data_IF_662791638448
#
_entry.id   IF_662791638448
#
_cell.length_a   1.000
_cell.length_b   1.000
_cell.length_c   1.000
_cell.angle_alpha   90.00
_cell.angle_beta   90.00
_cell.angle_gamma   90.00
#
_symmetry.space_group_name_H-M   'P 1'
#
loop_
_entity.id
_entity.type
_entity.pdbx_description
1 polymer ?
#
# COMPACT_ATOMS: atom_id res chain seq x y z
N UNK A 1 31.25 68.12 9.70
CA UNK A 1 30.38 67.21 8.71
C UNK A 1 31.03 65.74 8.17
N UNK A 2 32.34 66.00 8.62
CA UNK A 2 32.35 64.23 7.80
C UNK A 2 31.99 63.04 8.76
N UNK A 3 31.93 63.36 10.02
CA UNK A 3 31.93 62.22 10.66
C UNK A 3 29.83 62.07 11.10
N UNK A 4 29.41 63.03 10.32
CA UNK A 4 27.50 62.79 10.51
C UNK A 4 26.90 62.16 8.52
N UNK A 5 28.43 62.07 7.81
CA UNK A 5 28.03 61.38 6.85
C UNK A 5 28.78 60.13 6.79
N UNK A 6 29.33 59.50 7.37
CA UNK A 6 29.51 58.31 7.92
C UNK A 6 28.31 57.87 8.90
N UNK A 7 27.56 58.26 10.00
CA UNK A 7 26.71 57.76 10.40
C UNK A 7 25.28 57.34 9.44
N UNK A 8 25.00 58.81 8.37
CA UNK A 8 24.27 58.43 7.63
C UNK A 8 24.27 57.19 6.74
N UNK A 9 25.46 56.84 6.16
CA UNK A 9 25.98 55.82 5.65
C UNK A 9 25.59 54.39 6.11
N UNK A 10 25.82 53.78 7.64
CA UNK A 10 25.61 52.77 8.52
C UNK A 10 24.47 52.42 8.55
N UNK A 11 23.57 53.82 8.30
CA UNK A 11 21.86 53.55 8.99
C UNK A 11 21.40 53.12 7.84
N UNK A 12 22.02 53.79 6.36
CA UNK A 12 21.46 53.01 5.33
C UNK A 12 21.64 51.69 4.83
N UNK A 13 22.68 51.46 5.64
CA UNK A 13 23.01 49.45 5.10
C UNK A 13 22.35 48.82 5.73
N UNK A 14 21.44 49.11 6.65
CA UNK A 14 20.74 48.47 7.74
C UNK A 14 19.40 48.31 7.26
N UNK A 15 18.74 48.82 6.40
CA UNK A 15 17.88 48.63 5.38
C UNK A 15 17.06 47.87 4.54
N UNK A 16 17.95 47.09 4.10
CA UNK A 16 17.75 46.09 2.77
C UNK A 16 18.01 44.43 3.64
N UNK A 17 17.55 44.48 4.76
CA UNK A 17 16.83 43.11 4.94
C UNK A 17 15.97 42.90 4.73
N UNK A 18 15.68 42.05 3.28
CA UNK A 18 14.63 41.64 2.46
C UNK A 18 14.38 40.50 3.84
N UNK A 19 13.35 40.61 4.58
CA UNK A 19 12.54 39.81 5.25
C UNK A 19 11.63 38.76 3.87
N UNK A 20 12.39 38.37 3.60
CA UNK A 20 11.16 37.36 2.74
C UNK A 20 10.45 36.68 3.74
N UNK A 21 9.46 37.82 3.50
CA UNK A 21 7.87 36.79 4.33
C UNK A 21 8.29 35.67 3.50
N UNK A 22 8.60 34.58 4.27
CA UNK A 22 7.97 33.16 4.25
C UNK A 22 6.95 32.89 3.97
N UNK A 23 5.96 32.94 3.05
CA UNK A 23 4.73 32.58 2.64
C UNK A 23 4.31 31.46 3.49
N UNK A 24 4.06 31.14 4.31
CA UNK A 24 3.56 29.98 5.31
C UNK A 24 2.54 29.43 4.69
N UNK A 25 2.50 29.43 3.37
CA UNK A 25 1.88 28.96 2.66
C UNK A 25 1.51 27.50 3.66
N UNK A 26 0.76 26.83 4.82
CA UNK A 26 0.08 26.05 5.19
C UNK A 26 0.42 24.47 4.76
N UNK A 27 1.31 24.16 4.79
CA UNK A 27 1.71 22.99 3.84
C UNK A 27 1.75 21.51 4.45
N UNK A 28 1.01 21.30 3.96
CA UNK A 28 0.63 19.89 4.46
C UNK A 28 2.08 18.74 4.58
N UNK A 29 2.72 18.79 5.31
CA UNK A 29 3.41 17.49 6.28
C UNK A 29 3.10 16.59 6.52
N UNK A 30 3.45 15.47 6.02
CA UNK A 30 3.07 14.06 5.83
C UNK A 30 4.30 13.31 6.33
N UNK A 31 3.68 12.71 7.68
CA UNK A 31 4.63 11.65 7.83
C UNK A 31 4.00 10.31 7.11
N UNK A 32 4.10 9.50 6.95
CA UNK A 32 3.84 8.40 6.64
C UNK A 32 4.61 6.87 6.61
N UNK A 33 3.74 6.53 7.77
CA UNK A 33 4.27 5.27 8.62
C UNK A 33 3.52 3.77 7.79
N UNK A 34 4.43 3.56 7.31
CA UNK A 34 4.17 1.92 6.19
C UNK A 34 4.94 0.73 7.04
N UNK A 35 3.33 0.09 7.99
CA UNK A 35 3.74 -0.93 8.57
C UNK A 35 3.93 -2.47 7.80
N UNK A 36 4.09 -2.09 6.89
CA UNK A 36 4.33 -2.83 5.89
C UNK A 36 5.30 -2.19 4.60
N UNK A 37 5.64 -2.98 3.34
CA UNK A 37 6.38 -2.72 2.50
C UNK A 37 5.11 -1.89 1.50
N UNK A 38 5.73 -0.11 1.48
CA UNK A 38 5.44 0.44 0.43
C UNK A 38 6.53 0.90 -0.40
N UNK A 39 6.26 1.63 -1.70
CA UNK A 39 7.14 2.09 -2.63
C UNK A 39 7.21 3.44 -2.55
N UNK A 40 7.79 3.95 -0.96
CA UNK A 40 8.16 5.25 -0.50
C UNK A 40 8.45 6.41 -1.64
N UNK A 41 9.06 5.61 -2.17
CA UNK A 41 10.00 6.89 -4.02
C UNK A 41 8.81 7.08 -4.51
N UNK A 42 8.23 5.99 -5.26
CA UNK A 42 7.21 5.90 -6.29
C UNK A 42 6.13 7.24 -5.44
N UNK A 43 5.62 7.01 -4.29
CA UNK A 43 4.50 8.19 -3.71
C UNK A 43 4.90 9.21 -3.59
N UNK A 44 6.48 9.64 -3.00
CA UNK A 44 7.09 10.86 -3.22
C UNK A 44 6.94 11.88 -4.70
N UNK A 45 7.58 10.78 -5.63
CA UNK A 45 7.38 11.22 -6.80
C UNK A 45 5.62 11.21 -7.44
N UNK A 46 5.21 10.63 -7.38
CA UNK A 46 3.41 10.74 -7.70
C UNK A 46 2.66 11.53 -7.07
N UNK A 47 2.70 12.17 -5.45
CA UNK A 47 1.93 12.68 -4.44
C UNK A 47 3.30 14.25 -4.27
N UNK A 48 3.64 15.06 -5.26
CA UNK A 48 4.72 16.11 -5.18
C UNK A 48 3.93 17.43 -3.94
N UNK A 49 2.93 17.60 -4.07
CA UNK A 49 2.73 18.46 -3.53
C UNK A 49 2.67 18.67 -1.77
N UNK A 50 2.96 17.69 -0.98
CA UNK A 50 2.97 18.01 0.28
C UNK A 50 4.04 17.58 0.22
N UNK A 51 4.73 17.72 1.52
CA UNK A 51 6.12 18.01 2.84
C UNK A 51 5.97 16.41 3.01
N UNK A 52 6.63 15.43 2.81
CA UNK A 52 7.40 14.49 3.34
C UNK A 52 8.01 14.56 4.52
N UNK A 53 8.55 13.91 5.77
CA UNK A 53 8.78 14.30 7.02
C UNK A 53 9.22 13.62 7.29
N UNK A 54 10.40 13.14 8.20
CA UNK A 54 10.74 11.76 8.81
C UNK A 54 10.52 11.59 10.37
N UNK A 55 9.95 12.93 10.81
CA UNK A 55 9.73 12.90 12.32
C UNK A 55 8.08 13.06 12.47
N UNK A 56 7.12 11.97 13.10
CA UNK A 56 5.93 12.01 13.20
C UNK A 56 5.40 13.42 13.78
N UNK A 57 6.39 13.94 14.46
CA UNK A 57 6.16 15.39 15.59
C UNK A 57 6.23 16.56 14.70
N UNK A 58 7.30 16.29 13.34
CA UNK A 58 6.75 17.72 12.68
C UNK A 58 5.71 17.38 11.34
N UNK A 59 5.36 16.56 11.57
CA UNK A 59 3.64 16.34 10.59
C UNK A 59 2.96 17.06 11.59
N UNK A 60 2.07 17.73 10.44
CA UNK A 60 0.75 17.82 10.47
C UNK A 60 -0.36 16.87 10.00
N UNK A 61 -0.16 16.11 8.84
CA UNK A 61 -0.66 14.75 8.83
C UNK A 61 0.12 13.46 9.15
N UNK A 62 -0.68 12.88 10.09
CA UNK A 62 -0.19 11.43 10.32
C UNK A 62 -0.74 10.30 9.52
N UNK A 63 -0.20 9.68 8.64
CA UNK A 63 -1.06 8.46 7.85
C UNK A 63 -0.56 7.24 8.54
N UNK A 64 -0.69 6.45 8.71
CA UNK A 64 -0.65 4.88 8.98
C UNK A 64 -1.17 4.01 7.94
N UNK A 65 -0.32 3.17 7.43
CA UNK A 65 -0.64 2.25 6.47
C UNK A 65 -0.36 0.59 6.87
N UNK A 66 -1.18 -0.02 7.10
CA UNK A 66 -1.37 -1.45 7.09
C UNK A 66 -2.29 -1.84 6.17
N UNK A 67 -2.22 -3.60 6.27
CA UNK A 67 -2.81 -4.51 5.47
C UNK A 67 -2.93 -5.97 6.33
N UNK A 68 -4.09 -6.49 6.43
CA UNK A 68 -4.38 -7.51 6.63
C UNK A 68 -4.71 -8.59 5.16
N UNK A 69 -4.41 -10.07 5.25
CA UNK A 69 -4.69 -11.05 3.88
C UNK A 69 -6.17 -10.87 3.80
N UNK A 70 -6.76 -11.09 2.45
CA UNK A 70 -8.30 -11.28 2.53
C UNK A 70 -8.03 -12.82 2.29
N UNK A 71 -9.72 -12.94 2.22
CA UNK A 71 -9.69 -15.08 2.55
C UNK A 71 -9.49 -15.56 0.87
N UNK A 72 -9.35 -14.71 -0.11
CA UNK A 72 -9.12 -14.99 -1.41
C UNK A 72 -7.60 -15.19 -1.69
N UNK A 73 -6.67 -14.61 -0.41
CA UNK A 73 -5.15 -14.90 -0.82
C UNK A 73 -4.37 -13.26 -1.66
N UNK A 74 -5.32 -11.98 -1.53
CA UNK A 74 -5.24 -10.82 -1.36
C UNK A 74 -4.79 -10.35 0.09
N UNK A 75 -4.71 -8.46 -0.40
CA UNK A 75 -4.41 -7.73 0.59
C UNK A 75 -5.59 -6.94 0.60
N UNK A 76 -5.82 -6.98 1.83
CA UNK A 76 -6.81 -5.34 2.21
C UNK A 76 -6.14 -4.34 2.62
N UNK A 77 -5.36 -3.06 2.15
CA UNK A 77 -4.71 -2.32 2.76
C UNK A 77 -5.65 -0.80 3.01
N UNK A 78 -5.21 -1.06 4.87
CA UNK A 78 -6.11 0.32 5.14
C UNK A 78 -5.39 1.64 5.67
N UNK A 79 -5.83 2.82 4.80
CA UNK A 79 -5.03 4.12 5.70
C UNK A 79 -5.97 5.05 6.31
N UNK A 80 -4.86 5.25 7.40
CA UNK A 80 -5.39 5.84 7.95
C UNK A 80 -5.01 7.04 8.57
N UNK A 81 -5.66 8.51 7.95
CA UNK A 81 -5.35 9.41 8.09
C UNK A 81 -5.87 10.32 9.05
N UNK A 82 -4.87 11.38 9.94
CA UNK A 82 -4.83 11.52 11.56
C UNK A 82 -4.43 12.78 11.12
N UNK A 83 -5.28 14.12 11.47
CA UNK A 83 -4.85 16.01 11.34
C UNK A 83 -4.40 15.84 12.70
N UNK A 84 -3.17 17.29 12.46
CA UNK A 84 -2.64 17.93 13.93
C UNK A 84 -2.88 19.32 13.32
N UNK A 85 -2.29 19.70 14.30
CA UNK A 85 -2.72 21.87 14.16
C UNK A 85 -3.63 22.11 13.47
N UNK A 86 -3.70 22.85 12.32
CA UNK A 86 -4.62 23.17 11.96
C UNK A 86 -5.80 22.13 11.07
N UNK A 87 -5.47 20.78 11.14
CA UNK A 87 -6.25 19.64 10.44
C UNK A 87 -6.78 18.94 11.62
N UNK A 88 -6.75 19.34 13.20
CA UNK A 88 -7.38 18.85 14.25
C UNK A 88 -8.59 18.49 13.66
N UNK A 89 -9.03 17.47 14.02
CA UNK A 89 -10.29 16.67 14.16
C UNK A 89 -10.60 16.11 12.34
N UNK A 90 -9.47 16.15 11.42
CA UNK A 90 -9.79 16.12 10.22
C UNK A 90 -9.14 14.73 10.21
N UNK A 91 -9.90 13.04 10.54
CA UNK A 91 -9.34 12.51 10.52
C UNK A 91 -10.37 11.63 9.47
N UNK A 92 -9.50 10.14 8.86
CA UNK A 92 -10.39 9.56 7.85
C UNK A 92 -9.85 7.78 7.95
N UNK A 93 -10.50 7.24 7.33
CA UNK A 93 -9.52 6.08 7.09
C UNK A 93 -10.16 4.96 5.80
N UNK A 94 -9.52 5.00 5.13
CA UNK A 94 -9.92 4.38 3.13
C UNK A 94 -9.40 3.39 3.11
N UNK A 95 -9.28 2.68 2.43
CA UNK A 95 -8.80 0.87 1.82
C UNK A 95 -9.38 0.71 1.04
N UNK A 96 -8.42 -0.32 0.24
CA UNK A 96 -8.41 -1.05 -1.22
C UNK A 96 -7.87 -2.24 -0.64
N UNK A 97 -8.27 -2.93 -2.14
CA UNK A 97 -7.82 -4.49 -2.45
C UNK A 97 -6.97 -4.81 -3.28
N UNK A 98 -5.84 -5.01 -3.12
CA UNK A 98 -4.88 -5.82 -3.59
C UNK A 98 -5.38 -7.36 -4.14
N UNK A 99 -5.94 -7.48 -5.04
CA UNK A 99 -6.01 -8.80 -5.47
C UNK A 99 -4.77 -9.83 -5.32
N UNK A 100 -4.88 -11.20 -5.33
CA UNK A 100 -3.65 -12.07 -5.16
C UNK A 100 -2.81 -11.97 -6.35
N UNK A 101 -3.22 -12.02 -7.90
CA UNK A 101 -3.15 -11.87 -8.71
C UNK A 101 -2.30 -10.26 -9.54
N UNK A 102 -2.37 -9.20 -9.14
CA UNK A 102 -2.00 -8.18 -8.93
C UNK A 102 -0.49 -7.83 -8.92
N UNK A 103 -0.57 -7.69 -9.98
CA UNK A 103 1.54 -6.90 -10.13
C UNK A 103 1.54 -6.05 -8.73
N UNK A 104 3.30 -5.61 -9.05
CA UNK A 104 3.22 -4.49 -7.93
C UNK A 104 3.33 -3.22 -8.38
N UNK A 105 3.39 -3.18 -10.09
CA UNK A 105 2.72 -1.78 -10.40
C UNK A 105 1.16 -0.98 -9.96
N UNK A 106 0.63 -2.57 -10.15
CA UNK A 106 -1.40 -1.95 -9.89
C UNK A 106 -1.01 -1.75 -8.03
N UNK A 107 -0.54 -2.35 -7.58
CA UNK A 107 -0.20 -1.84 -6.07
C UNK A 107 0.04 -0.80 -5.45
N UNK A 108 1.34 -0.50 -6.53
CA UNK A 108 1.52 1.00 -6.33
C UNK A 108 0.95 2.04 -6.60
N UNK A 109 -0.05 1.97 -7.85
CA UNK A 109 -0.60 2.71 -8.37
C UNK A 109 -2.57 3.02 -7.21
N UNK A 110 -2.45 1.45 -6.92
CA UNK A 110 -3.51 1.83 -5.78
C UNK A 110 -3.75 2.63 -4.86
N UNK A 111 -1.89 2.25 -4.22
CA UNK A 111 -1.74 3.25 -2.88
C UNK A 111 -1.61 4.40 -3.16
N UNK A 112 -1.38 4.84 -4.24
CA UNK A 112 -0.98 6.24 -4.09
C UNK A 112 -2.65 7.09 -5.17
N UNK A 113 -3.29 6.09 -5.47
CA UNK A 113 -4.52 6.59 -5.73
C UNK A 113 -5.64 6.79 -4.63
N UNK A 114 -5.05 5.96 -3.83
CA UNK A 114 -6.34 6.15 -2.15
C UNK A 114 -5.51 6.96 -1.55
N UNK A 115 -4.06 7.32 -1.47
CA UNK A 115 -3.59 8.52 -1.07
C UNK A 115 -3.63 9.98 -0.95
N UNK A 116 -4.12 10.03 -2.77
CA UNK A 116 -4.39 11.23 -3.18
C UNK A 116 -5.54 11.52 -2.70
N UNK A 117 -6.43 10.77 -2.78
CA UNK A 117 -7.32 11.00 -2.47
C UNK A 117 -8.31 11.22 -1.16
N UNK A 118 -7.73 10.43 -0.39
CA UNK A 118 -7.34 10.90 1.40
C UNK A 118 -6.71 12.34 2.29
N UNK A 119 -5.70 12.30 0.89
CA UNK A 119 -5.25 13.92 0.96
C UNK A 119 -6.05 15.43 0.34
N UNK A 120 -7.43 14.56 -0.45
CA UNK A 120 -8.23 16.22 -0.74
C UNK A 120 -8.75 16.91 0.28
N UNK A 121 -9.10 16.32 1.80
CA UNK A 121 -9.76 16.58 2.54
C UNK A 121 -8.43 17.57 3.23
N UNK A 122 -7.41 17.39 3.03
CA UNK A 122 -6.15 18.27 4.18
C UNK A 122 -5.76 19.64 3.05
N UNK A 123 -5.84 19.28 1.42
CA UNK A 123 -6.06 20.25 0.62
C UNK A 123 -7.23 20.97 0.83
N UNK A 124 -8.17 21.15 0.95
CA UNK A 124 -9.44 21.98 0.99
C UNK A 124 -9.65 22.76 1.79
N UNK A 125 -8.27 22.69 3.03
CA UNK A 125 -8.31 23.44 4.10
C UNK A 125 -6.81 23.71 4.47
N UNK A 126 -6.55 23.97 3.01
CA UNK A 126 -5.58 24.96 2.49
C UNK A 126 -5.58 25.95 1.45
N UNK A 127 -4.39 27.05 1.03
CA UNK A 127 -4.56 27.96 0.22
C UNK A 127 -4.65 27.64 -1.39
N UNK A 128 -3.77 25.97 -1.20
CA UNK A 128 -3.11 25.06 -2.16
C UNK A 128 -4.53 24.67 -2.96
N UNK A 129 -5.58 24.23 -1.88
CA UNK A 129 -7.17 23.75 -1.94
C UNK A 129 -7.51 24.65 -3.70
N UNK A 130 -7.18 25.88 -3.60
CA UNK A 130 -7.74 26.42 -4.94
C UNK A 130 -7.24 26.32 -6.36
N UNK A 131 -6.11 25.71 -6.09
CA UNK A 131 -5.53 25.04 -7.52
C UNK A 131 -6.06 23.29 -7.70
N UNK A 132 -6.66 22.80 -6.89
CA UNK A 132 -7.36 21.24 -7.14
C UNK A 132 -7.75 21.77 -8.15
N UNK A 133 -7.73 20.86 -9.05
CA UNK A 133 -8.92 20.17 -10.17
C UNK A 133 -9.17 18.56 -10.05
N UNK A 134 -10.31 18.17 -9.89
CA UNK A 134 -10.54 16.67 -9.34
C UNK A 134 -11.69 16.53 -10.97
N UNK A 135 -11.45 15.46 -11.34
CA UNK A 135 -12.21 14.53 -12.62
C UNK A 135 -12.81 13.33 -12.13
N UNK A 136 -13.48 13.45 -12.19
CA UNK A 136 -14.19 12.03 -11.91
C UNK A 136 -14.18 11.78 -13.62
N UNK A 137 -13.66 10.31 -13.69
CA UNK A 137 -13.49 9.40 -14.64
C UNK A 137 -14.83 9.01 -14.62
N UNK A 138 -15.85 8.68 -15.59
CA UNK A 138 -17.48 8.08 -16.24
C UNK A 138 -16.58 6.46 -16.24
N UNK A 139 -17.09 5.30 -15.70
CA UNK A 139 -16.79 4.37 -16.67
C UNK A 139 -17.55 4.44 -17.73
N UNK A 140 -17.05 4.13 -19.15
CA UNK A 140 -17.73 3.73 -20.38
C UNK A 140 -18.18 2.60 -19.86
N UNK A 141 -19.70 2.88 -20.01
CA UNK A 141 -20.52 1.71 -19.96
C UNK A 141 -21.35 2.09 -18.32
N UNK A 142 -22.25 2.91 -18.20
CA UNK A 142 -23.13 2.32 -17.26
C UNK A 142 -24.04 1.32 -18.06
N UNK A 143 -23.21 0.52 -17.84
CA UNK A 143 -24.19 -1.25 -17.59
C UNK A 143 -25.22 -1.02 -16.77
N UNK A 144 -26.22 -0.79 -16.81
CA UNK A 144 -27.52 -1.02 -15.26
C UNK A 144 -26.57 -2.36 -15.38
N UNK A 145 -26.53 -2.79 -13.88
CA UNK A 145 -26.07 -3.94 -13.33
C UNK A 145 -27.50 -4.73 -13.42
N UNK A 146 -27.41 -4.22 -14.82
CA UNK A 146 -28.86 -5.78 -15.21
C UNK A 146 -28.13 -6.74 -14.92
N UNK A 147 -28.72 -8.32 -13.85
CA UNK A 147 -28.65 -9.09 -13.97
C UNK A 147 -28.73 -9.77 -15.23
N UNK A 148 -28.01 -9.54 -16.51
CA UNK A 148 -27.56 -10.49 -16.98
C UNK A 148 -26.57 -11.28 -16.07
N UNK A 149 -27.13 -12.68 -15.97
CA UNK A 149 -26.72 -13.58 -15.50
C UNK A 149 -25.68 -14.24 -17.09
N UNK A 150 -24.54 -13.37 -16.34
CA UNK A 150 -23.12 -13.92 -16.89
C UNK A 150 -23.05 -15.51 -17.28
N UNK A 151 -23.59 -16.39 -17.75
CA UNK A 151 -23.12 -17.80 -17.80
C UNK A 151 -21.97 -18.07 -16.73
N UNK A 152 -22.02 -18.74 -16.10
CA UNK A 152 -20.60 -18.76 -15.02
C UNK A 152 -20.29 -20.06 -15.22
N UNK A 153 -19.58 -21.13 -15.79
CA UNK A 153 -19.45 -22.22 -16.72
C UNK A 153 -18.78 -22.81 -15.56
N UNK A 154 -17.39 -22.50 -13.92
CA UNK A 154 -17.64 -23.04 -13.10
C UNK A 154 -18.22 -22.79 -11.42
N UNK A 155 -19.98 -22.14 -11.71
CA UNK A 155 -20.70 -22.31 -10.59
C UNK A 155 -20.17 -22.23 -9.33
N UNK A 156 -19.76 -20.70 -9.44
CA UNK A 156 -19.38 -20.46 -8.33
C UNK A 156 -18.08 -21.01 -7.43
N UNK A 157 -16.83 -21.88 -8.62
CA UNK A 157 -15.33 -22.26 -8.14
C UNK A 157 -14.85 -21.30 -8.52
N UNK A 158 -13.86 -21.10 -7.42
CA UNK A 158 -12.57 -20.47 -7.72
C UNK A 158 -11.46 -21.60 -7.30
N UNK A 159 -10.60 -21.41 -8.57
CA UNK A 159 -9.57 -22.49 -7.81
C UNK A 159 -8.34 -21.37 -8.47
N UNK A 160 -7.22 -21.51 -7.31
CA UNK A 160 -5.90 -20.85 -7.56
C UNK A 160 -4.62 -22.12 -7.28
N UNK A 161 -3.84 -21.66 -8.18
CA UNK A 161 -2.64 -22.66 -7.93
C UNK A 161 -1.63 -21.45 -8.14
N UNK A 162 -0.39 -22.24 -7.07
CA UNK A 162 0.63 -21.20 -6.64
C UNK A 162 1.44 -21.88 -6.84
N UNK A 163 3.03 -21.25 -7.68
CA UNK A 163 4.16 -22.11 -8.06
C UNK A 163 5.49 -21.22 -7.53
N UNK A 164 6.23 -21.25 -6.75
CA UNK A 164 7.28 -20.31 -6.52
C UNK A 164 8.35 -21.37 -6.16
N UNK A 165 9.82 -20.80 -6.33
CA UNK A 165 10.90 -21.67 -6.75
C UNK A 165 12.13 -20.86 -6.76
N UNK A 166 13.11 -20.88 -5.62
CA UNK A 166 14.59 -19.93 -5.63
C UNK A 166 15.07 -21.25 -5.33
N UNK A 167 16.59 -20.79 -6.50
CA UNK A 167 17.74 -21.29 -6.34
C UNK A 167 18.84 -20.17 -6.19
N UNK A 168 20.11 -21.18 -5.62
CA UNK A 168 20.97 -20.23 -5.62
C UNK A 168 22.69 -21.27 -5.51
N UNK A 169 23.43 -21.78 -5.66
CA UNK A 169 24.76 -22.06 -5.37
C UNK A 169 26.08 -21.66 -6.48
N UNK A 170 26.98 -22.65 -6.09
CA UNK A 170 28.43 -22.61 -6.70
C UNK A 170 28.88 -24.43 -6.30
N UNK A 171 29.69 -24.71 -6.71
CA UNK A 171 30.62 -25.67 -6.53
C UNK A 171 30.73 -26.41 -4.83
N UNK A 172 30.87 -25.59 -4.33
CA UNK A 172 30.99 -26.51 -2.76
C UNK A 172 29.66 -25.95 -2.08
N UNK A 173 28.48 -25.08 -2.51
CA UNK A 173 27.32 -25.10 -1.63
C UNK A 173 26.26 -25.16 -3.10
N UNK A 174 24.69 -25.81 -2.69
CA UNK A 174 23.76 -25.54 -2.99
C UNK A 174 22.51 -25.37 -2.08
N UNK A 175 21.83 -24.32 -2.39
CA UNK A 175 20.29 -24.42 -2.04
C UNK A 175 19.46 -24.11 -2.63
N UNK A 176 18.48 -24.79 -2.22
CA UNK A 176 16.96 -24.68 -3.30
C UNK A 176 15.90 -24.52 -2.68
N UNK A 177 14.98 -23.63 -2.64
CA UNK A 177 13.43 -23.68 -2.04
C UNK A 177 12.33 -23.58 -3.09
N UNK A 178 11.14 -24.86 -2.83
CA UNK A 178 10.21 -25.32 -3.94
C UNK A 178 8.83 -24.90 -2.83
N UNK A 179 7.78 -24.27 -3.36
CA UNK A 179 6.91 -23.82 -2.43
C UNK A 179 5.08 -24.30 -3.49
N UNK A 180 4.95 -25.12 -3.50
CA UNK A 180 3.65 -25.25 -4.49
C UNK A 180 2.26 -24.97 -3.44
N UNK A 181 0.90 -24.90 -3.77
CA UNK A 181 0.13 -24.76 -3.53
C UNK A 181 -1.66 -24.55 -4.62
N UNK A 182 -2.44 -25.52 -3.80
CA UNK A 182 -3.70 -25.55 -4.51
C UNK A 182 -4.56 -25.12 -3.54
N UNK A 183 -5.77 -24.07 -4.08
CA UNK A 183 -7.05 -24.04 -3.08
C UNK A 183 -7.93 -23.83 -4.39
N UNK A 184 -9.67 -24.69 -3.67
CA UNK A 184 -10.39 -24.74 -4.44
C UNK A 184 -11.67 -23.88 -3.39
N UNK A 185 -12.41 -23.33 -3.64
CA UNK A 185 -13.63 -22.39 -2.37
C UNK A 185 -14.39 -22.53 -3.51
N UNK A 186 -15.91 -22.54 -2.83
CA UNK A 186 -17.16 -22.68 -3.73
C UNK A 186 -18.16 -21.95 -2.09
N UNK A 187 -18.79 -20.82 -2.80
CA UNK A 187 -19.34 -20.02 -1.07
C UNK A 187 -20.93 -19.82 -2.20
N UNK A 188 -21.74 -20.26 -1.89
CA UNK A 188 -23.07 -20.13 -2.09
C UNK A 188 -23.91 -20.24 -0.66
N UNK A 189 -25.10 -19.46 -1.12
CA UNK A 189 -25.91 -18.98 0.54
C UNK A 189 -26.08 -19.84 1.45
N UNK A 190 -26.13 -21.53 0.66
CA UNK A 190 -26.67 -22.66 1.47
C UNK A 190 -25.32 -23.25 2.08
N UNK A 191 -24.05 -23.35 1.44
CA UNK A 191 -22.99 -24.24 1.28
C UNK A 191 -21.89 -23.43 1.40
N UNK A 192 -21.26 -23.61 1.75
CA UNK A 192 -19.52 -22.56 1.56
C UNK A 192 -18.11 -23.85 1.79
N UNK A 193 -17.38 -23.75 1.00
CA UNK A 193 -16.60 -24.46 1.10
C UNK A 193 -15.05 -24.14 0.79
N UNK A 194 -13.94 -23.91 1.62
CA UNK A 194 -12.66 -24.14 1.14
C UNK A 194 -11.72 -24.61 1.07
N UNK A 195 -11.16 -25.36 0.43
CA UNK A 195 -10.07 -26.48 0.50
C UNK A 195 -8.75 -26.16 -0.17
N UNK A 196 -7.56 -25.76 0.92
CA UNK A 196 -6.09 -25.99 0.97
C UNK A 196 -5.31 -26.69 0.68
N UNK A 197 -4.37 -27.10 -0.37
CA UNK A 197 -2.90 -28.24 -0.15
C UNK A 197 -2.15 -26.79 -0.43
N UNK A 198 -0.85 -27.40 0.35
CA UNK A 198 0.37 -26.45 -0.35
C UNK A 198 1.74 -27.82 0.49
N UNK A 199 2.51 -27.53 -0.56
CA UNK A 199 3.77 -28.70 -0.45
C UNK A 199 4.92 -27.37 -0.27
N UNK A 200 5.89 -27.50 0.27
CA UNK A 200 7.25 -26.45 0.82
C UNK A 200 8.59 -27.72 0.75
N UNK A 201 9.72 -27.55 0.41
CA UNK A 201 10.59 -28.14 0.26
C UNK A 201 11.63 -27.27 -0.02
N UNK A 202 12.67 -27.06 1.56
CA UNK A 202 13.46 -26.77 1.61
C UNK A 202 15.38 -27.73 1.33
N UNK A 203 16.14 -27.60 0.57
CA UNK A 203 17.07 -28.32 0.47
C UNK A 203 18.50 -28.20 0.50
N UNK A 204 19.48 -27.99 1.00
CA UNK A 204 20.79 -27.64 1.24
C UNK A 204 21.55 -28.76 1.00
N UNK A 205 22.42 -28.86 -0.13
CA UNK A 205 23.89 -29.30 -0.14
C UNK A 205 25.21 -28.82 0.27
N UNK A 206 25.98 -29.48 0.55
CA UNK A 206 27.22 -28.58 1.12
C UNK A 206 28.57 -29.68 0.83
N UNK A 207 29.39 -29.22 -0.21
CA UNK A 207 30.39 -29.76 -0.42
C UNK A 207 30.07 -30.24 -1.95
N UNK A 208 31.03 -31.49 -2.06
CA UNK A 208 31.26 -32.24 -3.80
C UNK A 208 31.16 -33.37 -3.71
N UNK A 209 31.02 -33.81 -4.39
CA UNK A 209 31.02 -35.85 -4.73
C UNK A 209 30.36 -36.32 -3.44
N UNK A 210 31.31 -37.54 -3.10
CA UNK A 210 30.82 -38.90 -2.38
C UNK A 210 30.52 -37.73 -0.76
N UNK A 211 31.24 -37.11 -0.52
CA UNK A 211 31.31 -36.40 0.68
C UNK A 211 30.40 -35.14 1.05
N UNK A 212 29.71 -35.14 0.28
CA UNK A 212 28.35 -33.80 0.06
C UNK A 212 27.30 -34.71 1.44
N UNK A 213 26.89 -33.09 2.57
CA UNK A 213 26.09 -33.37 3.11
C UNK A 213 24.73 -32.41 2.55
N UNK A 214 23.63 -33.54 2.57
CA UNK A 214 22.42 -32.95 2.15
C UNK A 214 21.58 -32.76 3.55
N UNK A 215 20.60 -31.77 3.63
CA UNK A 215 19.67 -31.60 4.52
C UNK A 215 18.10 -31.06 3.30
N UNK A 216 17.16 -31.76 4.03
CA UNK A 216 16.09 -31.77 3.18
C UNK A 216 14.90 -31.27 4.07
N UNK A 217 14.29 -30.34 4.59
CA UNK A 217 13.19 -30.04 5.22
C UNK A 217 11.45 -29.82 4.23
N UNK A 218 10.73 -30.65 4.27
CA UNK A 218 9.85 -31.20 3.63
C UNK A 218 8.81 -30.36 4.51
N UNK A 219 7.62 -29.43 4.17
CA UNK A 219 6.29 -29.46 5.04
C UNK A 219 4.88 -29.77 4.12
N UNK A 220 3.89 -30.02 4.50
CA UNK A 220 2.93 -30.49 3.67
C UNK A 220 1.91 -29.97 4.95
N UNK A 221 1.00 -29.21 4.01
CA UNK A 221 -0.19 -28.62 5.01
C UNK A 221 -2.05 -28.56 3.63
N UNK A 222 -2.59 -29.06 4.59
CA UNK A 222 -4.14 -29.51 3.87
C UNK A 222 -5.03 -28.79 5.06
N UNK A 223 -5.87 -27.83 4.70
CA UNK A 223 -6.98 -27.29 5.48
C UNK A 223 -7.84 -27.29 4.45
N UNK A 224 -9.55 -27.67 5.14
CA UNK A 224 -10.77 -28.13 4.49
C UNK A 224 -11.67 -27.11 5.64
N UNK A 225 -12.18 -26.10 5.07
CA UNK A 225 -13.49 -25.64 5.61
C UNK A 225 -14.27 -26.03 5.38
N UNK A 226 -15.56 -26.25 5.87
CA UNK A 226 -16.82 -26.59 5.26
C UNK A 226 -17.97 -25.97 6.13
N UNK A 227 -19.01 -25.34 6.00
CA UNK A 227 -20.21 -24.68 6.52
C UNK A 227 -21.46 -24.70 5.74
N UNK A 228 -22.25 -24.92 6.51
CA UNK A 228 -24.02 -25.19 5.68
C UNK A 228 -24.30 -23.68 6.70
N UNK A 229 -25.66 -23.55 5.86
CA UNK A 229 -26.31 -22.27 6.25
C UNK A 229 -27.86 -23.27 7.22
N UNK A 230 -28.22 -22.77 8.46
CA UNK A 230 -29.59 -23.45 8.47
C UNK A 230 -30.77 -22.71 8.52
N UNK A 231 -30.47 -21.41 8.01
CA UNK A 231 -31.56 -20.52 7.64
C UNK A 231 -31.42 -19.82 7.18
N UNK A 232 -32.22 -18.92 6.59
CA UNK A 232 -32.01 -17.56 5.87
C UNK A 232 -31.60 -16.42 6.25
N UNK A 233 -31.55 -16.36 7.43
CA UNK A 233 -31.38 -15.45 8.51
C UNK A 233 -30.56 -16.00 10.45
N UNK A 234 -29.50 -15.01 10.45
CA UNK A 234 -28.79 -14.92 11.97
C UNK A 234 -28.67 -16.62 13.06
#
# INVERSE_FOLDING_TARGET
MKQYLFLAFVLFSLSLSFSQVEKNNKKIRVFLDCQSYCDQDFIKREIPFVDYVNDRFQSNVFILSNHQVTGSGGREYKLQFTGREIFTGVNDTLSFVRQATATDDEERQQMVHTLKLGLVKYLARTEQGKNVQITFKEEEGGAEIGTEEQHDPWNLWVFNARLNGYLNGDRNYFSNSFSTGFSAARITEKFKTTTSVSYSVNRNRFGEGEDAFEFSNENYRANNTTVWALGDHW
#
